data_IF_844449830539
#
_entry.id   IF_844449830539
#
_cell.length_a   1.000
_cell.length_b   1.000
_cell.length_c   1.000
_cell.angle_alpha   90.00
_cell.angle_beta   90.00
_cell.angle_gamma   90.00
#
_symmetry.space_group_name_H-M   'P 1'
#
loop_
_entity.id
_entity.type
_entity.pdbx_description
1 polymer ?
#
# COMPACT_ATOMS: atom_id res chain seq x y z
N UNK A 1 -29.44 -14.63 1.81
CA UNK A 1 -27.48 -14.55 0.88
C UNK A 1 -26.74 -14.50 2.16
N UNK A 2 -26.30 -15.73 2.38
CA UNK A 2 -24.47 -15.64 2.93
C UNK A 2 -24.24 -15.64 1.99
N UNK A 3 -23.23 -14.42 1.55
CA UNK A 3 -21.88 -13.81 0.74
C UNK A 3 -20.76 -14.36 1.83
N UNK A 4 -19.69 -14.11 0.85
CA UNK A 4 -18.02 -14.01 1.32
C UNK A 4 -17.72 -12.66 1.30
N UNK A 5 -17.33 -12.44 3.19
CA UNK A 5 -16.36 -10.79 3.18
C UNK A 5 -15.15 -10.83 2.98
N UNK A 6 -14.71 -10.08 1.99
CA UNK A 6 -13.24 -9.82 2.14
C UNK A 6 -12.44 -8.53 2.38
N UNK A 7 -11.64 -9.04 3.49
CA UNK A 7 -11.14 -7.68 4.42
C UNK A 7 -9.44 -7.62 4.33
N UNK A 8 -9.37 -6.33 3.13
CA UNK A 8 -8.28 -5.88 3.32
C UNK A 8 -7.65 -5.20 4.01
N UNK A 9 -6.42 -5.07 4.65
CA UNK A 9 -5.82 -4.44 5.89
C UNK A 9 -4.52 -3.33 5.24
N UNK A 10 -4.69 -2.23 5.23
CA UNK A 10 -3.50 -1.68 4.49
C UNK A 10 -3.41 0.09 5.43
N UNK A 11 -2.22 -0.01 5.60
CA UNK A 11 -1.22 1.29 5.87
C UNK A 11 -1.96 2.91 5.27
N UNK A 12 -2.17 3.64 5.69
CA UNK A 12 -2.05 5.09 4.81
C UNK A 12 -0.97 5.54 4.04
N UNK A 13 -0.93 5.03 2.59
CA UNK A 13 0.29 5.65 1.85
C UNK A 13 0.94 6.72 2.66
N UNK A 14 2.15 6.99 3.17
CA UNK A 14 2.62 8.57 3.83
C UNK A 14 4.49 8.10 3.79
N UNK A 15 5.06 8.72 3.01
CA UNK A 15 6.38 9.30 3.09
C UNK A 15 7.33 8.62 4.48
N UNK A 16 7.95 7.79 4.82
CA UNK A 16 8.54 7.26 5.54
C UNK A 16 8.01 6.65 6.98
N UNK A 17 6.65 6.11 6.32
CA UNK A 17 5.87 5.24 6.94
C UNK A 17 5.19 4.03 6.51
N UNK A 18 5.21 3.65 5.02
CA UNK A 18 4.87 2.73 4.18
C UNK A 18 6.23 2.27 3.74
N UNK A 19 5.93 0.67 3.40
CA UNK A 19 7.10 0.10 2.40
C UNK A 19 8.56 0.78 2.85
N UNK A 20 8.96 1.46 4.15
CA UNK A 20 10.70 1.71 4.39
C UNK A 20 11.89 0.93 3.97
N UNK A 21 11.66 -0.54 3.84
CA UNK A 21 12.62 -1.19 3.29
C UNK A 21 13.09 -1.41 2.14
N UNK A 22 12.54 -0.61 1.25
CA UNK A 22 12.33 0.03 -0.34
C UNK A 22 13.31 1.45 -0.49
N UNK A 23 14.19 1.54 0.82
CA UNK A 23 14.65 2.89 0.62
C UNK A 23 15.71 2.47 1.00
N UNK A 24 16.98 2.31 0.87
CA UNK A 24 16.97 2.32 -0.74
C UNK A 24 16.52 1.35 -1.58
N UNK A 25 16.32 1.00 -2.30
CA UNK A 25 16.81 2.28 -3.72
C UNK A 25 15.37 3.35 -3.71
N UNK A 26 14.71 3.24 -3.37
CA UNK A 26 13.41 4.19 -3.47
C UNK A 26 13.52 5.69 -2.30
N UNK A 27 13.23 6.92 -3.01
CA UNK A 27 13.06 7.69 -1.97
C UNK A 27 11.63 7.10 -1.35
N UNK A 28 11.59 8.12 -0.02
CA UNK A 28 10.32 7.68 0.99
C UNK A 28 8.95 7.99 0.14
N UNK A 29 8.85 8.84 -0.90
CA UNK A 29 7.84 9.51 -1.31
C UNK A 29 7.79 7.87 -2.57
N UNK A 30 8.58 7.84 -3.36
CA UNK A 30 8.39 6.67 -3.84
C UNK A 30 7.92 5.27 -3.55
N UNK A 31 8.22 5.44 -2.51
CA UNK A 31 7.64 4.28 -1.70
C UNK A 31 6.73 4.45 -1.09
N UNK A 32 5.88 5.15 -1.26
CA UNK A 32 4.18 5.98 -0.45
C UNK A 32 3.56 5.60 -1.71
N UNK A 33 3.94 6.28 -2.32
CA UNK A 33 3.40 6.06 -4.10
C UNK A 33 3.21 5.08 -4.64
N UNK A 34 4.69 3.82 -4.36
CA UNK A 34 4.18 2.44 -5.00
C UNK A 34 2.71 1.86 -3.70
N UNK A 35 2.84 2.03 -2.35
CA UNK A 35 2.04 1.40 -1.86
C UNK A 35 1.07 2.08 -2.15
N UNK A 36 0.50 3.03 -2.81
CA UNK A 36 -0.69 3.56 -2.85
C UNK A 36 -0.96 3.00 -4.03
N UNK A 37 -0.39 3.10 -5.08
CA UNK A 37 -0.63 2.13 -6.66
C UNK A 37 -0.98 0.49 -5.99
N UNK A 38 0.01 0.00 -5.64
CA UNK A 38 -0.63 -1.33 -5.25
C UNK A 38 -1.77 -1.77 -4.40
N UNK A 39 -2.25 -0.73 -3.68
CA UNK A 39 -3.62 -0.61 -3.05
C UNK A 39 -4.73 -0.67 -4.16
N UNK A 40 -4.84 0.42 -4.70
CA UNK A 40 -5.37 0.76 -6.16
C UNK A 40 -5.85 -0.64 -6.78
N UNK A 41 -4.52 -1.07 -6.99
CA UNK A 41 -5.12 -2.21 -8.43
C UNK A 41 -4.96 -3.46 -7.14
N UNK A 42 -5.22 -3.73 -6.06
CA UNK A 42 -5.39 -4.80 -5.19
C UNK A 42 -6.93 -4.63 -5.36
N UNK A 43 -7.69 -3.72 -5.05
CA UNK A 43 -9.28 -2.94 -5.16
C UNK A 43 -9.97 -2.83 -6.11
N UNK A 44 -9.19 -3.16 -7.43
CA UNK A 44 -9.78 -3.21 -8.40
C UNK A 44 -10.96 -4.50 -9.12
#
# INVERSE_FOLDING_TARGET
>A
MSGAVLAVIAKAPAPGRVKTRLCPPCTPEQAAALAEAALRDTLA
#
